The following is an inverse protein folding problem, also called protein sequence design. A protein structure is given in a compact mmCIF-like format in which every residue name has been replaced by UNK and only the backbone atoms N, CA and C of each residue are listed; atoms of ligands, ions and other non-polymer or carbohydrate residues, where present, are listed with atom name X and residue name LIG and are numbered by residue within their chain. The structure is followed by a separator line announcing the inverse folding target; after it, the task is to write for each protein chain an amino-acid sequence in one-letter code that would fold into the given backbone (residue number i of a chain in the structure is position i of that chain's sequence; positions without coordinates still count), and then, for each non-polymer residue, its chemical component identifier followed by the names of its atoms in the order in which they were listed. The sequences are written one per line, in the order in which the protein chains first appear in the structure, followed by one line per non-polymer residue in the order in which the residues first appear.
data_IF_019219265589
#
_entry.id   IF_019219265589
#
_cell.length_a   1.000
_cell.length_b   1.000
_cell.length_c   1.000
_cell.angle_alpha   90.00
_cell.angle_beta   90.00
_cell.angle_gamma   90.00
#
_symmetry.space_group_name_H-M   'P 1'
#
loop_
_entity.id
_entity.type
_entity.pdbx_description
1 polymer ?
#
# COMPACT_ATOMS: atom_id res chain seq x y z
N UNK A 1 10.77 -20.64 9.87
CA UNK A 1 11.29 -18.76 9.19
C UNK A 1 9.84 -18.84 8.50
N UNK A 2 8.70 -18.55 8.73
CA UNK A 2 7.60 -18.07 7.91
C UNK A 2 8.03 -16.47 6.56
N UNK A 3 8.06 -17.19 5.72
CA UNK A 3 8.44 -16.28 4.79
C UNK A 3 6.58 -15.15 4.39
N UNK A 4 7.23 -13.75 5.11
CA UNK A 4 6.08 -13.38 4.72
C UNK A 4 6.03 -12.16 3.55
N UNK A 5 4.75 -12.60 2.68
CA UNK A 5 4.23 -12.09 1.60
C UNK A 5 3.38 -11.20 1.65
N UNK A 6 3.60 -9.92 0.73
CA UNK A 6 2.40 -8.99 0.74
C UNK A 6 2.42 -8.59 -0.72
N UNK A 7 1.09 -8.49 -0.64
CA UNK A 7 0.48 -7.67 -1.80
C UNK A 7 0.11 -6.36 -1.59
N UNK A 8 0.33 -5.64 -2.56
CA UNK A 8 -0.15 -4.21 -2.32
C UNK A 8 -1.53 -3.82 -3.66
N UNK A 9 -2.65 -3.81 -3.28
CA UNK A 9 -4.00 -3.24 -3.36
C UNK A 9 -4.51 -1.60 -3.88
N UNK A 10 -4.53 -1.18 -5.02
CA UNK A 10 -4.99 0.11 -5.28
C UNK A 10 -6.59 0.10 -5.36
N UNK A 11 -6.63 0.59 -3.76
CA UNK A 11 -8.42 0.41 -3.51
C UNK A 11 -9.46 1.00 -4.16
N UNK A 12 -8.70 2.12 -5.06
CA UNK A 12 -9.92 3.11 -5.93
C UNK A 12 -9.51 2.14 -7.11
N UNK A 13 -9.54 1.21 -7.74
CA UNK A 13 -9.66 0.42 -8.60
C UNK A 13 -9.78 -0.98 -8.12
N UNK A 14 -9.66 -1.49 -7.19
CA UNK A 14 -9.65 -2.73 -6.90
C UNK A 14 -8.33 -3.52 -7.63
N UNK A 15 -7.16 -2.90 -8.03
CA UNK A 15 -6.48 -3.19 -8.98
C UNK A 15 -4.76 -3.80 -7.88
N UNK A 16 -4.91 -5.31 -8.41
CA UNK A 16 -3.79 -5.61 -7.54
C UNK A 16 -2.44 -4.96 -8.30
N UNK A 17 -1.80 -4.23 -7.60
CA UNK A 17 -0.06 -3.58 -8.52
C UNK A 17 1.20 -4.70 -7.78
N UNK A 18 1.09 -5.20 -7.00
CA UNK A 18 2.12 -5.91 -5.94
C UNK A 18 1.03 -7.51 -5.61
N UNK A 19 1.38 -8.45 -5.81
CA UNK A 19 1.05 -9.89 -6.01
C UNK A 19 2.09 -10.65 -5.13
N UNK A 20 1.73 -11.19 -3.68
CA UNK A 20 2.78 -12.30 -3.11
C UNK A 20 4.49 -11.73 -3.22
N UNK A 21 4.31 -10.32 -2.64
CA UNK A 21 5.83 -9.93 -3.36
C UNK A 21 6.86 -9.82 -1.39
N UNK A 22 7.73 -10.29 -1.71
CA UNK A 22 8.66 -10.36 -0.38
C UNK A 22 8.84 -8.67 0.07
N UNK A 23 9.00 -8.57 1.27
CA UNK A 23 9.23 -7.16 1.79
C UNK A 23 10.06 -6.79 1.27
N UNK A 24 11.44 -6.98 0.36
CA UNK A 24 12.66 -6.04 -0.83
C UNK A 24 12.10 -5.81 -1.48
N UNK A 25 10.89 -6.52 -2.33
CA UNK A 25 10.30 -5.67 -3.41
C UNK A 25 9.15 -4.79 -2.81
N UNK A 26 8.52 -5.08 -1.92
CA UNK A 26 7.88 -3.98 -0.84
C UNK A 26 8.44 -2.93 -1.00
N UNK A 27 8.97 -2.85 -0.57
CA UNK A 27 10.46 -1.50 0.03
C UNK A 27 10.46 -0.69 -1.39
N UNK A 28 10.97 -1.55 -1.84
CA UNK A 28 11.29 -1.08 -3.79
C UNK A 28 10.22 -0.43 -4.43
N UNK A 29 8.79 -0.59 -4.29
CA UNK A 29 7.79 -0.64 -4.82
C UNK A 29 7.29 0.42 -3.91
N UNK A 30 7.30 0.61 -2.91
CA UNK A 30 7.34 2.13 -2.03
C UNK A 30 8.20 3.14 -2.42
N UNK A 31 9.53 2.63 -2.26
CA UNK A 31 10.72 3.57 -2.83
C UNK A 31 10.32 4.53 -4.23
N UNK A 32 9.77 3.46 -5.11
CA UNK A 32 9.37 4.62 -6.64
C UNK A 32 8.13 4.62 -6.40
N UNK A 33 7.06 4.77 -5.67
CA UNK A 33 5.89 4.85 -5.57
C UNK A 33 4.96 5.54 -4.12
N UNK A 34 6.31 6.07 -3.18
CA UNK A 34 5.57 6.70 -2.37
C UNK A 34 5.06 8.19 -2.51
N UNK A 35 5.33 8.70 -3.61
CA UNK A 35 4.74 9.60 -3.95
C UNK A 35 3.68 9.80 -5.24
N UNK A 36 2.82 8.74 -5.22
CA UNK A 36 2.09 8.08 -6.03
C UNK A 36 0.45 7.16 -5.39
N UNK A 37 1.04 6.76 -3.85
CA UNK A 37 0.22 5.77 -3.59
C UNK A 37 0.47 6.18 -1.84
N UNK A 38 -0.69 6.06 -1.24
CA UNK A 38 -0.90 6.39 0.23
C UNK A 38 -1.49 5.16 0.98
N UNK A 39 -0.78 4.52 1.62
CA UNK A 39 -1.56 3.47 2.74
C UNK A 39 -2.38 3.59 2.99
N UNK A 40 -3.26 3.52 3.34
CA UNK A 40 -4.73 3.03 4.07
C UNK A 40 -4.77 2.39 4.79
N UNK A 41 -4.55 1.07 4.82
CA UNK A 41 -5.03 -0.35 5.72
C UNK A 41 -4.31 -1.66 5.39
N UNK A 42 -3.48 -2.00 5.92
CA UNK A 42 -3.06 -3.14 5.96
C UNK A 42 -4.07 -4.71 6.78
N UNK A 43 -4.28 -5.92 5.75
CA UNK A 43 -5.44 -6.77 6.15
C UNK A 43 -3.99 -8.11 5.80
N UNK A 44 -4.20 -9.05 7.23
CA UNK A 44 -3.84 -10.38 7.35
C UNK A 44 -5.12 -11.35 6.48
N UNK A 45 -4.49 -11.77 5.53
CA UNK A 45 -5.70 -13.01 4.13
C UNK A 45 -5.28 -14.38 5.37
N UNK A 46 -3.99 -14.36 5.26
CA UNK A 46 -3.23 -16.18 6.11
C UNK A 46 -2.08 -15.93 6.65
N UNK A 47 -1.97 -16.47 7.51
CA UNK A 47 -0.67 -16.46 7.82
C UNK A 47 0.73 -16.04 7.24
N UNK A 48 1.24 -15.56 7.75
CA UNK A 48 2.34 -14.89 6.72
C UNK A 48 2.44 -14.37 5.22
N UNK A 49 0.80 -13.47 4.95
CA UNK A 49 0.30 -13.29 3.72
C UNK A 49 -0.56 -12.10 4.38
N UNK A 50 0.25 -10.64 4.36
CA UNK A 50 -0.75 -9.55 3.94
C UNK A 50 -1.19 -8.78 2.82
N UNK A 51 -2.15 -7.85 2.80
CA UNK A 51 -2.66 -7.31 1.95
C UNK A 51 -2.46 -5.53 2.62
N UNK A 52 -1.92 -5.10 1.39
CA UNK A 52 -1.91 -3.55 1.14
C UNK A 52 -2.64 -2.88 0.53
N UNK A 53 -3.61 -2.09 1.54
CA UNK A 53 -4.80 -1.59 0.38
C UNK A 53 -3.89 -0.10 0.28
N UNK A 54 -3.53 1.24 -0.87
CA UNK A 54 -3.31 1.70 -1.15
C UNK A 54 -4.03 2.73 -2.01
N UNK A 55 -4.26 4.17 -1.67
CA UNK A 55 -4.62 5.21 -2.91
C UNK A 55 -4.31 6.12 -3.24
N UNK A 56 -4.41 6.54 -4.96
CA UNK A 56 -3.78 7.55 -5.37
C UNK A 56 -3.98 9.06 -4.85
N UNK A 57 -5.53 8.79 -4.19
CA UNK A 57 -5.97 10.47 -3.59
C UNK A 57 -5.65 10.53 -2.19
N UNK A 58 -4.84 11.26 -2.29
CA UNK A 58 -4.90 11.96 -0.35
C UNK A 58 -6.19 12.20 0.13
N UNK A 59 -6.32 11.65 1.00
CA UNK A 59 -7.83 11.97 1.65
C UNK A 59 -8.00 13.52 2.49
N UNK A 60 -8.72 13.90 1.49
CA UNK A 60 -9.14 15.16 1.97
C UNK A 60 -9.18 15.58 2.99
N UNK A 61 -9.14 15.28 4.24
CA UNK A 61 -8.79 15.24 5.79
C UNK A 61 -6.59 15.58 5.88
N UNK A 62 -6.16 15.28 5.18
CA UNK A 62 -4.45 15.36 4.96
C UNK A 62 -3.97 16.22 4.18
N UNK A 63 -5.56 17.07 2.94
CA UNK A 63 -5.17 18.57 2.58
C UNK A 63 -5.14 19.68 3.72
N UNK A 64 -3.92 19.48 4.66
CA UNK A 64 -3.79 20.77 5.80
C UNK A 64 -4.03 22.39 4.65
N UNK A 65 -4.99 22.65 5.57
CA UNK A 65 -5.84 23.93 4.76
C UNK A 65 -4.28 25.14 5.08
N UNK A 66 -4.14 24.91 3.59
CA UNK A 66 -3.01 26.32 3.26
C UNK A 66 -3.38 27.27 3.38
N UNK A 67 -4.03 27.80 4.35
CA UNK A 67 -4.15 29.27 4.89
C UNK A 67 -3.58 29.91 6.40
N UNK A 68 -3.75 31.15 6.17
CA UNK A 68 -2.64 31.66 5.14
C UNK A 68 -1.92 33.02 5.83
#
# INVERSE_FOLDING_TARGET
MTVERYSIILEARDQTLLSRATREEVEQFWDEHDALYFGLRMEGEAPGHWLVYVTEEIPEDERLPCEA
#
